data_IF_542008036595
#
_entry.id   IF_542008036595
#
_cell.length_a   1.000
_cell.length_b   1.000
_cell.length_c   1.000
_cell.angle_alpha   90.00
_cell.angle_beta   90.00
_cell.angle_gamma   90.00
#
_symmetry.space_group_name_H-M   'P 1'
#
loop_
_entity.id
_entity.type
_entity.pdbx_description
1 polymer ?
#
# COMPACT_ATOMS: atom_id res chain seq x y z
N UNK A 1 29.37 -7.29 2.85
CA UNK A 1 28.20 -6.54 3.34
C UNK A 1 28.44 -6.62 5.03
N UNK A 2 28.73 -5.05 5.37
CA UNK A 2 29.07 -5.14 6.77
C UNK A 2 27.63 -4.83 7.77
N UNK A 3 27.45 -5.68 9.11
CA UNK A 3 26.31 -5.60 9.33
C UNK A 3 26.49 -4.64 10.87
N UNK A 4 25.56 -3.83 10.53
CA UNK A 4 25.50 -3.11 11.84
C UNK A 4 25.02 -3.00 12.78
N UNK A 5 25.27 -3.27 14.70
CA UNK A 5 24.29 -3.47 15.23
C UNK A 5 23.75 -2.46 16.33
N UNK A 6 22.33 -2.02 16.37
CA UNK A 6 22.33 -0.98 17.08
C UNK A 6 21.61 -1.26 18.69
N UNK A 7 21.98 -1.32 19.53
CA UNK A 7 21.14 -1.12 20.95
C UNK A 7 19.39 -0.48 21.05
N UNK A 8 18.90 -1.23 21.57
CA UNK A 8 17.31 -0.46 21.30
C UNK A 8 17.02 0.17 22.58
N UNK A 9 17.57 -0.19 23.91
CA UNK A 9 17.49 0.32 25.24
C UNK A 9 19.36 0.23 25.32
N UNK A 10 19.70 1.41 26.50
CA UNK A 10 20.76 1.76 27.35
C UNK A 10 20.81 -0.26 28.02
N UNK A 11 22.41 -0.41 27.40
CA UNK A 11 22.89 -1.88 27.35
C UNK A 11 22.23 -2.64 27.16
N UNK A 12 20.95 -3.04 26.22
CA UNK A 12 20.21 -3.66 25.63
C UNK A 12 21.14 -4.87 24.91
N UNK A 13 22.40 -4.84 24.88
CA UNK A 13 23.04 -6.29 24.55
C UNK A 13 22.93 -7.61 25.47
N UNK A 14 23.23 -6.86 27.00
CA UNK A 14 23.08 -8.01 27.94
C UNK A 14 21.45 -8.24 28.60
N UNK A 15 20.76 -7.38 28.37
CA UNK A 15 19.88 -7.78 28.07
C UNK A 15 18.65 -8.81 27.78
N UNK A 16 18.58 -9.75 28.32
CA UNK A 16 17.80 -10.97 27.57
C UNK A 16 16.35 -11.16 27.69
N UNK A 17 15.49 -11.12 26.04
CA UNK A 17 14.21 -11.13 26.13
C UNK A 17 13.45 -12.11 26.45
N UNK A 18 12.49 -12.22 27.86
CA UNK A 18 11.73 -12.69 28.77
C UNK A 18 9.85 -12.67 28.36
N UNK A 19 9.08 -13.32 28.77
CA UNK A 19 8.26 -13.39 28.29
C UNK A 19 7.40 -12.46 29.39
N UNK A 20 8.17 -11.65 30.19
CA UNK A 20 8.02 -10.37 30.95
C UNK A 20 8.32 -9.39 30.48
N UNK A 21 9.47 -8.97 29.24
CA UNK A 21 9.78 -7.63 29.22
C UNK A 21 9.77 -8.06 27.74
N UNK A 22 8.70 -8.74 26.64
CA UNK A 22 8.56 -9.07 25.30
C UNK A 22 7.87 -7.82 24.61
N UNK A 23 6.78 -6.94 26.01
CA UNK A 23 6.29 -5.70 25.29
C UNK A 23 7.47 -4.71 24.90
N UNK A 24 7.82 -4.47 25.81
CA UNK A 24 9.29 -3.70 25.53
C UNK A 24 9.90 -3.55 24.79
N UNK A 25 10.63 -4.78 24.54
CA UNK A 25 11.31 -5.33 23.37
C UNK A 25 10.49 -4.91 22.54
N UNK A 26 9.44 -5.36 22.20
CA UNK A 26 8.18 -4.88 21.15
C UNK A 26 8.40 -3.49 20.58
N UNK A 27 7.96 -2.49 21.66
CA UNK A 27 7.86 -1.49 21.47
C UNK A 27 9.29 -0.86 21.00
N UNK A 28 10.40 -1.25 21.61
CA UNK A 28 11.45 -0.94 21.40
C UNK A 28 11.96 -0.99 20.16
N UNK A 29 11.63 -2.28 19.41
CA UNK A 29 12.38 -2.01 18.56
C UNK A 29 11.41 -1.35 16.97
N UNK A 30 9.46 -1.25 17.35
CA UNK A 30 8.39 -0.66 16.84
C UNK A 30 9.15 0.70 16.71
N UNK A 31 9.28 1.73 17.61
CA UNK A 31 10.22 2.80 18.15
C UNK A 31 11.66 3.27 17.15
N UNK A 32 12.08 2.31 17.21
CA UNK A 32 13.88 2.42 16.68
C UNK A 32 13.31 2.17 15.04
N UNK A 33 12.62 1.39 14.83
CA UNK A 33 12.39 0.93 13.28
C UNK A 33 11.63 2.26 12.22
N UNK A 34 10.41 2.86 13.18
CA UNK A 34 9.79 3.73 12.48
C UNK A 34 10.23 4.98 12.98
N UNK A 35 11.01 5.41 14.55
CA UNK A 35 11.18 6.59 14.81
C UNK A 35 12.74 6.81 14.88
N UNK A 36 12.95 6.42 16.01
CA UNK A 36 15.29 6.73 16.11
C UNK A 36 15.83 7.03 14.79
N UNK A 37 15.33 6.00 13.88
CA UNK A 37 15.71 5.64 12.61
C UNK A 37 16.24 6.33 11.75
N UNK A 38 15.14 7.19 11.71
CA UNK A 38 14.82 8.58 10.87
C UNK A 38 14.41 9.89 11.57
N UNK A 39 15.14 9.59 12.80
CA UNK A 39 14.33 11.21 13.47
C UNK A 39 15.34 12.28 12.91
N UNK A 40 16.26 12.63 12.64
CA UNK A 40 16.88 13.80 12.11
C UNK A 40 16.38 14.21 10.65
N UNK A 41 15.90 13.71 9.82
CA UNK A 41 15.77 13.36 8.53
C UNK A 41 13.99 14.04 8.26
N UNK A 42 13.19 13.52 9.40
CA UNK A 42 12.31 13.88 9.91
C UNK A 42 12.12 15.16 10.04
N UNK A 43 12.91 15.76 11.29
CA UNK A 43 12.89 16.81 12.05
C UNK A 43 13.35 17.71 10.85
N UNK A 44 13.84 17.92 9.72
CA UNK A 44 14.54 18.89 9.20
C UNK A 44 13.37 18.91 7.73
N UNK A 45 12.21 17.67 8.06
CA UNK A 45 11.33 17.65 7.29
C UNK A 45 9.64 18.90 7.91
N UNK A 46 9.98 17.86 8.99
CA UNK A 46 9.42 18.95 9.69
C UNK A 46 9.15 20.54 10.30
N UNK A 47 10.58 20.76 9.73
CA UNK A 47 10.92 22.30 9.81
C UNK A 47 10.95 22.89 8.90
N UNK A 48 11.31 22.54 7.91
CA UNK A 48 10.98 22.95 6.16
C UNK A 48 9.40 23.17 5.88
N UNK A 49 8.73 21.84 6.29
CA UNK A 49 6.74 22.17 6.26
C UNK A 49 6.50 22.98 7.05
N UNK A 50 6.94 23.60 8.10
CA UNK A 50 6.20 24.55 9.17
C UNK A 50 6.42 25.84 9.06
N UNK A 51 8.25 25.96 8.17
CA UNK A 51 7.92 27.76 7.51
C UNK A 51 7.26 27.54 6.41
N UNK A 52 6.67 26.53 5.81
CA UNK A 52 5.51 27.14 4.65
C UNK A 52 4.16 27.48 5.68
N UNK A 53 3.73 26.12 6.08
CA UNK A 53 2.23 26.08 6.95
C UNK A 53 2.88 25.93 8.32
N UNK A 54 1.57 26.93 8.85
CA UNK A 54 1.92 26.76 10.98
C UNK A 54 1.32 25.46 11.24
N UNK A 55 1.50 24.75 11.93
CA UNK A 55 1.57 23.48 12.82
C UNK A 55 0.35 23.30 13.54
N UNK A 56 0.00 24.27 13.65
CA UNK A 56 -1.62 24.48 14.07
C UNK A 56 -2.85 24.14 12.62
N UNK A 57 -2.26 24.52 12.09
CA UNK A 57 -2.94 24.17 10.95
C UNK A 57 -2.92 22.74 10.54
N UNK A 58 -2.09 22.16 10.72
CA UNK A 58 -1.91 20.56 10.25
C UNK A 58 -2.70 19.78 11.31
N UNK A 59 -2.41 20.41 12.42
CA UNK A 59 -2.85 19.38 13.84
C UNK A 59 -4.20 18.80 14.15
N UNK A 60 -5.05 20.02 13.09
CA UNK A 60 -6.34 19.34 13.08
C UNK A 60 -6.92 18.40 12.36
N UNK A 61 -5.57 17.58 11.10
CA UNK A 61 -6.14 16.89 10.44
C UNK A 61 -5.18 15.11 11.25
N UNK A 62 -5.68 14.48 11.12
CA UNK A 62 -5.60 13.09 10.97
C UNK A 62 -4.93 12.49 9.78
N UNK A 63 -3.79 11.44 10.37
CA UNK A 63 -2.83 11.15 9.30
C UNK A 63 -3.63 10.63 8.11
N UNK A 64 -4.82 9.88 7.59
CA UNK A 64 -5.32 9.76 6.69
C UNK A 64 -5.65 11.17 5.55
N UNK A 65 -6.37 12.13 6.72
CA UNK A 65 -6.85 13.22 5.88
C UNK A 65 -5.62 14.32 5.50
N UNK A 66 -4.04 13.89 6.45
CA UNK A 66 -3.22 14.63 6.10
C UNK A 66 -2.24 14.24 4.62
N UNK A 67 -2.58 12.63 4.20
CA UNK A 67 -2.42 12.23 3.22
C UNK A 67 -3.34 12.30 1.94
N UNK A 68 -3.93 12.29 2.30
CA UNK A 68 -5.40 13.44 1.37
C UNK A 68 -5.34 14.62 0.76
N UNK A 69 -5.09 15.46 2.06
CA UNK A 69 -4.12 16.92 1.83
C UNK A 69 -2.90 16.82 0.68
N UNK A 70 -2.32 16.01 1.02
CA UNK A 70 -0.70 16.24 0.83
C UNK A 70 -0.91 15.76 -1.03
N UNK A 71 -1.65 14.20 -1.19
CA UNK A 71 -1.14 13.76 -2.03
C UNK A 71 -2.36 13.79 -3.00
N UNK A 72 -3.51 14.22 -2.07
CA UNK A 72 -4.41 13.85 -3.47
C UNK A 72 -5.40 12.87 -3.83
N UNK A 73 -6.50 12.70 -4.01
CA UNK A 73 -7.19 11.15 -5.00
C UNK A 73 -6.86 11.07 -5.89
N UNK A 74 -5.92 9.91 -5.75
CA UNK A 74 -5.25 9.46 -7.41
C UNK A 74 -6.01 9.25 -8.36
N UNK A 75 -6.05 9.84 -9.36
CA UNK A 75 -6.71 9.67 -10.39
C UNK A 75 -6.39 8.45 -11.22
N UNK A 76 -6.84 7.41 -10.91
CA UNK A 76 -7.38 5.89 -11.62
C UNK A 76 -7.13 6.14 -12.92
N UNK A 77 -6.54 5.51 -13.85
CA UNK A 77 -6.23 6.14 -15.20
C UNK A 77 -6.69 4.07 -15.80
N UNK A 78 -8.05 3.89 -15.37
CA UNK A 78 -8.12 2.91 -16.69
C UNK A 78 -7.87 2.03 -17.62
N UNK A 79 -7.05 3.06 -18.85
CA UNK A 79 -6.64 3.02 -19.71
C UNK A 79 -5.32 2.26 -19.45
N UNK A 80 -4.64 2.77 -18.90
CA UNK A 80 -3.16 2.62 -18.19
C UNK A 80 -3.69 0.96 -17.64
N UNK A 81 -4.74 1.21 -16.54
CA UNK A 81 -4.80 -0.63 -15.64
C UNK A 81 -5.06 -1.23 -16.92
N UNK A 82 -5.63 -1.41 -17.90
CA UNK A 82 -6.46 -2.41 -19.10
C UNK A 82 -5.12 -2.68 -19.68
N UNK A 83 -4.18 -1.37 -20.28
CA UNK A 83 -2.96 -2.17 -20.39
C UNK A 83 -1.86 -2.98 -20.40
N UNK A 84 -1.62 -2.90 -18.97
CA UNK A 84 -1.04 -3.82 -18.07
C UNK A 84 -1.22 -4.33 -17.38
N UNK A 85 -2.91 -4.98 -17.99
CA UNK A 85 -3.33 -6.36 -17.25
C UNK A 85 -2.94 -7.58 -18.03
N UNK A 86 -2.89 -8.39 -17.31
CA UNK A 86 -2.51 -10.01 -18.43
C UNK A 86 -3.61 -10.96 -17.45
N UNK A 87 -4.12 -11.07 -18.38
CA UNK A 87 -5.21 -12.27 -18.38
C UNK A 87 -4.70 -13.97 -18.52
N UNK A 88 -5.13 -14.60 -17.64
CA UNK A 88 -4.98 -16.10 -17.24
C UNK A 88 -6.68 -16.58 -17.46
N UNK A 89 -6.18 -18.45 -17.57
CA UNK A 89 -7.30 -19.24 -17.69
C UNK A 89 -8.23 -19.61 -18.78
N UNK A 90 -7.58 -18.74 -20.05
CA UNK A 90 -8.17 -18.75 -21.43
C UNK A 90 -8.98 -17.96 -21.64
N UNK A 91 -8.65 -16.65 -21.03
CA UNK A 91 -9.43 -15.35 -21.27
C UNK A 91 -8.87 -14.54 -21.90
N UNK A 92 -9.20 -13.56 -22.53
CA UNK A 92 -8.26 -12.94 -23.47
C UNK A 92 -8.94 -11.35 -23.77
N UNK A 93 -8.20 -10.23 -24.58
CA UNK A 93 -8.75 -9.13 -24.42
C UNK A 93 -10.46 -8.67 -24.84
N UNK A 94 -10.68 -9.83 -26.20
CA UNK A 94 -11.68 -10.05 -26.71
C UNK A 94 -12.75 -11.16 -26.01
N UNK A 95 -12.58 -11.25 -24.89
CA UNK A 95 -13.64 -12.08 -24.34
C UNK A 95 -14.42 -11.63 -23.60
N UNK A 96 -16.12 -11.26 -23.69
CA UNK A 96 -17.14 -11.06 -23.36
C UNK A 96 -16.86 -10.69 -21.80
N UNK A 97 -16.39 -11.28 -20.90
CA UNK A 97 -16.32 -10.96 -19.56
C UNK A 97 -15.50 -9.57 -19.64
N UNK A 98 -14.52 -9.80 -20.11
CA UNK A 98 -13.62 -8.82 -20.33
C UNK A 98 -13.83 -7.45 -20.29
N UNK A 99 -14.46 -7.62 -21.73
CA UNK A 99 -15.12 -6.28 -22.14
C UNK A 99 -16.06 -5.86 -20.91
N UNK A 100 -17.37 -6.66 -20.48
CA UNK A 100 -17.68 -5.93 -19.74
C UNK A 100 -17.68 -5.70 -18.01
N UNK A 101 -16.02 -6.46 -17.88
CA UNK A 101 -15.72 -5.90 -16.60
C UNK A 101 -15.25 -4.08 -16.77
N UNK A 102 -14.32 -4.58 -17.84
CA UNK A 102 -13.61 -2.55 -18.29
C UNK A 102 -14.63 -1.99 -18.65
N UNK A 103 -16.18 -2.22 -18.71
CA UNK A 103 -17.13 -1.58 -19.19
C UNK A 103 -17.55 -0.47 -17.59
N UNK A 104 -18.10 -1.85 -16.84
CA UNK A 104 -18.25 -1.52 -15.57
C UNK A 104 -17.18 -0.45 -14.65
N UNK A 105 -15.64 -0.83 -15.02
CA UNK A 105 -14.75 -0.19 -14.15
C UNK A 105 -14.62 1.44 -14.92
N UNK A 106 -15.18 1.50 -16.31
CA UNK A 106 -15.24 3.09 -16.84
C UNK A 106 -16.20 3.65 -16.27
N UNK A 107 -17.54 2.90 -16.03
CA UNK A 107 -18.55 3.45 -15.31
C UNK A 107 -18.42 4.53 -13.68
N UNK A 108 -17.53 3.54 -13.14
CA UNK A 108 -17.21 3.77 -11.92
C UNK A 108 -16.93 4.83 -11.61
N UNK A 109 -16.45 5.91 -10.29
CA UNK A 109 -16.25 7.15 -10.03
C UNK A 109 -14.58 6.89 -9.33
N UNK A 110 -13.78 8.03 -9.56
CA UNK A 110 -12.54 7.46 -8.68
C UNK A 110 -12.82 6.66 -7.60
N UNK A 111 -13.46 6.89 -6.33
CA UNK A 111 -13.36 6.68 -5.35
C UNK A 111 -13.48 4.68 -4.93
N UNK A 112 -14.60 4.35 -6.15
CA UNK A 112 -15.25 3.07 -6.39
C UNK A 112 -13.88 2.27 -6.92
N UNK A 113 -13.29 3.21 -8.16
CA UNK A 113 -11.82 2.28 -8.62
C UNK A 113 -10.96 2.24 -8.00
N UNK A 114 -10.88 3.13 -6.91
CA UNK A 114 -9.88 2.56 -5.96
C UNK A 114 -10.14 1.75 -5.27
N UNK A 115 -11.64 1.51 -4.16
CA UNK A 115 -11.60 0.08 -3.71
C UNK A 115 -11.94 -0.90 -4.81
N UNK A 116 -12.10 -1.03 -5.85
CA UNK A 116 -12.04 -2.42 -6.43
C UNK A 116 -10.19 -2.78 -6.89
N UNK A 117 -9.38 -1.48 -6.64
CA UNK A 117 -8.01 -1.78 -6.99
C UNK A 117 -7.45 -2.22 -5.96
N UNK A 118 -8.08 -1.79 -4.57
CA UNK A 118 -7.47 -2.47 -3.30
C UNK A 118 -8.25 -3.54 -3.03
N UNK A 119 -9.48 -4.45 -3.64
CA UNK A 119 -10.07 -5.68 -3.73
C UNK A 119 -9.05 -6.28 -4.38
N UNK A 120 -8.61 -5.81 -5.44
CA UNK A 120 -7.50 -6.92 -6.18
C UNK A 120 -5.80 -7.06 -6.07
N UNK A 121 -5.21 -5.75 -5.44
CA UNK A 121 -3.83 -5.48 -5.46
C UNK A 121 -3.62 -5.68 -3.51
N UNK A 122 -4.59 -5.24 -3.18
CA UNK A 122 -4.41 -4.82 -1.68
C UNK A 122 -4.09 -3.69 -1.00
N UNK A 123 -3.88 -2.65 -2.16
CA UNK A 123 -3.76 -1.02 -1.80
C UNK A 123 -4.78 -0.25 -2.91
N UNK A 124 -5.19 0.72 -2.41
CA UNK A 124 -5.69 1.54 -2.86
C UNK A 124 -4.85 2.64 -4.12
N UNK A 125 -3.51 2.47 -4.12
CA UNK A 125 -2.67 3.13 -4.75
C UNK A 125 -2.06 2.83 -5.92
N UNK A 126 -1.70 3.15 -6.95
CA UNK A 126 -1.54 2.79 -8.29
C UNK A 126 0.64 3.40 -7.94
N UNK A 127 1.45 2.24 -8.74
CA UNK A 127 2.48 3.40 -8.49
C UNK A 127 2.86 4.64 -9.49
N UNK A 128 3.87 5.13 -8.68
CA UNK A 128 4.63 6.41 -9.82
C UNK A 128 4.24 6.33 -11.25
N UNK A 129 4.97 5.13 -11.93
CA UNK A 129 5.22 4.66 -12.99
C UNK A 129 4.26 3.67 -13.57
N UNK A 130 2.58 3.91 -13.27
CA UNK A 130 1.48 3.79 -13.19
C UNK A 130 1.56 2.09 -13.04
N UNK A 131 0.27 1.75 -13.64
CA UNK A 131 -0.07 -0.14 -13.47
C UNK A 131 1.04 -1.05 -14.36
N UNK A 132 2.11 -0.64 -14.81
CA UNK A 132 3.39 -1.39 -15.71
C UNK A 132 4.19 -1.92 -14.00
N UNK A 133 4.07 -1.18 -13.05
CA UNK A 133 5.17 -1.19 -11.90
C UNK A 133 4.07 -1.89 -10.92
N UNK A 134 2.68 -2.40 -11.26
CA UNK A 134 1.97 -2.78 -9.82
C UNK A 134 1.92 -4.25 -9.30
N UNK A 135 2.96 -4.54 -8.73
CA UNK A 135 3.67 -5.45 -8.13
C UNK A 135 2.99 -6.17 -7.11
N UNK A 136 2.83 -7.54 -6.99
CA UNK A 136 2.20 -8.66 -5.99
C UNK A 136 3.42 -8.84 -5.10
N UNK A 137 3.07 -9.73 -3.86
CA UNK A 137 3.98 -10.02 -2.98
C UNK A 137 5.04 -11.37 -3.49
N UNK A 138 4.69 -11.88 -5.08
CA UNK A 138 5.71 -12.52 -5.36
C UNK A 138 6.33 -11.69 -6.72
N UNK A 139 6.90 -10.30 -6.12
CA UNK A 139 6.89 -9.47 -7.70
C UNK A 139 6.39 -9.52 -9.41
N UNK A 140 5.20 -10.34 -8.86
CA UNK A 140 4.50 -10.16 -10.20
C UNK A 140 3.52 -9.22 -10.71
N UNK A 141 3.36 -8.68 -11.77
CA UNK A 141 2.52 -7.98 -12.43
C UNK A 141 1.27 -8.58 -11.53
N UNK A 142 0.40 -7.33 -11.27
CA UNK A 142 -1.10 -7.54 -10.92
C UNK A 142 -1.67 -8.45 -11.89
N UNK A 143 -2.17 -9.60 -11.60
CA UNK A 143 -2.74 -10.86 -12.77
C UNK A 143 -4.79 -10.52 -11.75
N UNK A 144 -5.03 -9.73 -12.72
CA UNK A 144 -6.64 -10.29 -12.61
C UNK A 144 -6.61 -11.59 -13.20
N UNK A 145 -6.74 -12.74 -12.17
CA UNK A 145 -7.26 -13.80 -11.93
C UNK A 145 -8.74 -13.97 -11.65
N UNK A 146 -9.39 -13.59 -12.88
CA UNK A 146 -11.03 -13.61 -12.54
C UNK A 146 -10.91 -15.16 -12.28
N UNK A 147 -10.87 -15.64 -11.31
CA UNK A 147 -11.59 -17.18 -10.67
C UNK A 147 -12.72 -17.17 -11.41
N UNK A 148 -13.39 -18.52 -12.20
CA UNK A 148 -14.58 -18.76 -12.91
C UNK A 148 -15.05 -20.03 -11.46
N UNK A 149 -15.45 -18.98 -10.25
CA UNK A 149 -15.51 -19.81 -8.99
C UNK A 149 -17.41 -19.54 -9.03
N UNK A 150 -17.92 -20.33 -10.10
CA UNK A 150 -19.17 -21.00 -9.64
C UNK A 150 -19.32 -22.26 -10.78
N UNK A 151 -19.08 -23.35 -10.54
CA UNK A 151 -19.16 -24.30 -10.88
C UNK A 151 -19.69 -25.66 -9.66
N UNK A 152 -20.48 -25.36 -9.07
CA UNK A 152 -21.22 -26.36 -8.29
C UNK A 152 -21.28 -27.66 -8.63
N UNK A 153 -20.98 -28.72 -8.54
CA UNK A 153 -21.54 -29.75 -9.27
C UNK A 153 -22.92 -29.99 -8.51
N UNK A 154 -24.19 -29.95 -9.57
CA UNK A 154 -24.90 -31.09 -9.07
C UNK A 154 -24.96 -32.26 -8.89
N UNK A 155 -24.46 -33.01 -8.03
CA UNK A 155 -24.86 -34.21 -7.68
C UNK A 155 -26.46 -34.88 -8.48
N UNK A 156 -26.19 -36.11 -9.24
CA UNK A 156 -27.71 -36.54 -9.51
C UNK A 156 -27.72 -37.35 -7.84
#
# INVERSE_FOLDING_TARGET
LQTHTTELIENGRDVRVTEANKEEYIEAVVNWRFVKRVEKQMEQILKGLHEVVPSNLLRIFDANEMELLMCGLQKIDVKDWKAHTVYKGGYGPSSQVIHNFWKCILSFDNEMRARVLQFVSGTSRVPMNGFRELYGNDANILHLSLFSSWKRPMKQ
#
